data_IF_481282774391
#
_entry.id   IF_481282774391
#
_cell.length_a   1.000
_cell.length_b   1.000
_cell.length_c   1.000
_cell.angle_alpha   90.00
_cell.angle_beta   90.00
_cell.angle_gamma   90.00
#
_symmetry.space_group_name_H-M   'P 1'
#
loop_
_entity.id
_entity.type
_entity.pdbx_description
1 polymer ?
#
# COMPACT_ATOMS: atom_id res chain seq x y z
N UNK A 1 -12.09 -6.05 -5.22
CA UNK A 1 -11.71 -7.05 -4.41
C UNK A 1 -11.86 -8.23 -4.24
N UNK A 2 -12.60 -8.77 -3.30
CA UNK A 2 -13.30 -10.37 -3.37
C UNK A 2 -13.54 -11.15 -4.39
N UNK A 3 -14.38 -10.46 -5.26
CA UNK A 3 -14.55 -10.57 -6.76
C UNK A 3 -13.17 -11.55 -7.93
N UNK A 4 -12.41 -10.21 -7.57
CA UNK A 4 -11.18 -10.86 -8.59
C UNK A 4 -10.58 -11.85 -7.46
N UNK A 5 -10.50 -12.27 -6.42
CA UNK A 5 -9.70 -13.23 -5.66
C UNK A 5 -10.11 -14.14 -6.25
N UNK A 6 -11.82 -14.56 -6.38
CA UNK A 6 -12.28 -15.18 -6.50
C UNK A 6 -11.99 -15.39 -8.30
N UNK A 7 -11.93 -15.00 -9.40
CA UNK A 7 -11.95 -14.81 -10.33
C UNK A 7 -10.36 -15.41 -10.79
N UNK A 8 -10.76 -16.79 -11.65
CA UNK A 8 -9.79 -17.51 -12.06
C UNK A 8 -8.53 -17.29 -13.09
N UNK A 9 -8.64 -16.18 -13.86
CA UNK A 9 -7.47 -15.46 -14.53
C UNK A 9 -7.09 -14.37 -14.21
N UNK A 10 -7.67 -14.25 -12.88
CA UNK A 10 -7.15 -12.37 -11.62
C UNK A 10 -6.52 -12.57 -10.81
N UNK A 11 -6.89 -13.94 -9.99
CA UNK A 11 -6.76 -14.07 -8.61
C UNK A 11 -5.29 -14.04 -7.96
N UNK A 12 -4.97 -13.21 -7.15
CA UNK A 12 -3.06 -13.25 -6.79
C UNK A 12 -3.14 -14.75 -6.00
N UNK A 13 -4.08 -15.33 -5.66
CA UNK A 13 -4.05 -16.50 -4.67
C UNK A 13 -3.04 -17.79 -5.99
N UNK A 14 -3.07 -19.04 -4.67
CA UNK A 14 -2.51 -20.21 -5.65
C UNK A 14 -3.56 -21.14 -6.10
N UNK A 15 -3.74 -22.08 -6.61
CA UNK A 15 -4.66 -22.51 -7.12
C UNK A 15 -5.72 -23.34 -5.80
N UNK A 16 -5.25 -23.89 -5.03
CA UNK A 16 -5.03 -24.38 -3.68
C UNK A 16 -6.14 -23.71 -2.84
N UNK A 17 -5.36 -22.05 -2.29
CA UNK A 17 -5.88 -21.38 -1.49
C UNK A 17 -7.54 -20.35 -2.18
N UNK A 18 -7.97 -20.54 -3.59
CA UNK A 18 -8.84 -20.13 -4.05
C UNK A 18 -9.87 -20.99 -4.34
N UNK A 19 -9.60 -22.22 -3.80
CA UNK A 19 -10.88 -23.28 -4.08
C UNK A 19 -10.90 -23.09 -2.64
N UNK A 20 -10.62 -22.77 -1.55
CA UNK A 20 -11.31 -22.50 -0.38
C UNK A 20 -11.17 -21.36 0.10
N UNK A 21 -11.12 -20.17 -1.04
CA UNK A 21 -11.45 -18.46 -0.60
C UNK A 21 -13.28 -18.38 -0.66
N UNK A 22 -13.27 -17.80 0.58
CA UNK A 22 -14.99 -17.64 0.91
C UNK A 22 -14.47 -15.99 0.93
N UNK A 23 -13.84 -15.17 1.21
CA UNK A 23 -13.63 -14.01 1.06
C UNK A 23 -12.10 -13.66 2.22
N UNK A 24 -11.52 -12.31 1.45
CA UNK A 24 -10.60 -11.95 2.89
C UNK A 24 -11.05 -11.00 3.94
N UNK A 25 -10.46 -10.81 5.12
CA UNK A 25 -10.54 -10.72 6.12
C UNK A 25 -10.35 -8.62 6.20
N UNK A 26 -11.39 -8.26 6.66
CA UNK A 26 -11.29 -6.89 7.46
C UNK A 26 -10.80 -6.22 8.66
N UNK A 27 -10.48 -5.21 9.01
CA UNK A 27 -10.83 -4.30 9.94
C UNK A 27 -11.90 -4.20 9.76
N UNK A 28 -13.01 -3.45 10.68
CA UNK A 28 -14.16 -2.75 10.46
C UNK A 28 -14.17 -1.36 10.09
N UNK A 29 -14.85 -0.79 9.06
CA UNK A 29 -14.51 0.17 9.03
C UNK A 29 -14.62 1.57 10.13
N UNK A 30 -13.58 2.51 9.99
CA UNK A 30 -13.20 3.77 11.11
C UNK A 30 -13.09 5.09 10.25
N UNK A 31 -13.72 5.60 10.50
CA UNK A 31 -13.89 7.14 9.76
C UNK A 31 -12.88 7.56 10.35
N UNK A 32 -12.16 7.63 11.76
CA UNK A 32 -10.83 8.09 12.23
C UNK A 32 -9.77 8.10 11.18
N UNK A 33 -9.38 7.01 10.76
CA UNK A 33 -8.81 6.14 9.37
C UNK A 33 -8.29 7.25 7.99
N UNK A 34 -9.60 8.06 8.12
CA UNK A 34 -9.77 8.41 6.67
C UNK A 34 -8.87 10.22 7.29
N UNK A 35 -7.78 10.25 7.14
CA UNK A 35 -7.45 11.70 7.33
C UNK A 35 -6.94 12.35 5.98
N UNK A 36 -6.71 14.00 6.20
CA UNK A 36 -6.55 14.83 5.46
C UNK A 36 -4.75 15.17 5.65
N UNK A 37 -4.24 14.79 4.83
CA UNK A 37 -2.89 15.41 5.01
C UNK A 37 -2.08 16.57 4.08
N UNK A 38 -1.35 17.11 4.80
CA UNK A 38 -0.81 18.35 3.74
C UNK A 38 0.45 17.33 2.99
N UNK A 39 0.36 17.19 0.91
CA UNK A 39 1.44 16.82 0.61
C UNK A 39 1.89 18.18 0.48
N UNK A 40 3.67 17.79 0.17
CA UNK A 40 4.37 18.60 -0.01
C UNK A 40 4.92 17.85 -1.56
N UNK A 41 5.47 18.23 -2.37
CA UNK A 41 5.80 17.50 -3.84
C UNK A 41 7.35 17.34 -3.55
N UNK A 42 8.14 16.66 -3.48
CA UNK A 42 9.81 16.94 -3.91
C UNK A 42 10.28 16.82 -5.08
N UNK A 43 10.60 18.21 -5.13
CA UNK A 43 11.60 18.51 -6.54
C UNK A 43 12.67 17.91 -6.87
N UNK A 44 13.20 17.77 -7.84
CA UNK A 44 14.39 17.00 -8.49
C UNK A 44 14.45 15.76 -7.53
N UNK A 45 13.95 15.29 -7.26
CA UNK A 45 14.37 13.56 -6.59
C UNK A 45 15.04 12.75 -7.74
N UNK A 46 16.09 12.04 -7.21
CA UNK A 46 16.38 10.91 -8.33
C UNK A 46 15.59 9.80 -8.66
N UNK A 47 15.54 9.11 -9.58
CA UNK A 47 15.00 7.62 -9.50
C UNK A 47 16.05 6.76 -8.86
N UNK A 48 15.50 6.13 -8.25
CA UNK A 48 16.21 4.65 -7.59
C UNK A 48 15.00 3.28 -7.93
N UNK A 49 15.83 2.36 -7.59
CA UNK A 49 15.41 0.68 -7.57
C UNK A 49 15.13 0.23 -6.69
N UNK A 50 13.17 0.22 -6.74
CA UNK A 50 13.50 -0.62 -5.22
C UNK A 50 13.03 -1.62 -5.66
N UNK A 51 13.55 -2.28 -4.16
CA UNK A 51 14.04 -3.61 -3.70
C UNK A 51 12.37 -4.24 -3.80
N UNK A 52 12.44 -5.29 -4.03
CA UNK A 52 11.33 -6.22 -4.05
C UNK A 52 11.46 -7.48 -3.51
N UNK A 53 10.07 -8.71 -2.97
CA UNK A 53 10.57 -9.87 -2.51
C UNK A 53 11.24 -10.13 -3.78
N UNK A 54 11.69 -10.49 -4.77
CA UNK A 54 12.37 -11.36 -5.83
C UNK A 54 13.45 -10.35 -6.19
N UNK A 55 14.45 -10.58 -7.28
CA UNK A 55 15.67 -9.67 -8.28
C UNK A 55 14.91 -8.65 -9.00
N UNK A 56 13.56 -8.84 -8.77
CA UNK A 56 13.23 -7.59 -10.12
C UNK A 56 13.37 -6.38 -9.07
N UNK A 57 13.92 -5.03 -10.22
CA UNK A 57 13.81 -3.60 -9.33
C UNK A 57 13.47 -2.44 -10.02
N UNK A 58 11.89 -2.30 -9.77
CA UNK A 58 11.54 -1.27 -10.74
C UNK A 58 11.84 0.14 -10.21
N UNK A 59 11.95 1.39 -11.48
CA UNK A 59 12.27 2.20 -10.80
C UNK A 59 10.99 3.02 -10.17
N UNK A 60 11.22 3.93 -9.19
CA UNK A 60 10.47 4.55 -8.22
C UNK A 60 11.23 5.97 -8.42
N UNK A 61 10.29 7.19 -8.38
CA UNK A 61 11.18 8.13 -7.71
C UNK A 61 9.99 8.74 -6.40
N UNK A 62 10.75 9.15 -5.66
CA UNK A 62 10.05 9.77 -4.41
C UNK A 62 9.13 11.06 -4.84
N UNK A 63 8.31 11.18 -5.16
CA UNK A 63 7.08 11.86 -5.30
C UNK A 63 6.18 12.77 -4.51
N UNK A 64 6.58 12.83 -3.15
CA UNK A 64 6.56 13.34 -2.42
C UNK A 64 6.51 13.20 -0.36
N UNK A 65 6.00 14.14 0.03
CA UNK A 65 5.88 13.71 1.25
C UNK A 65 4.20 14.21 1.87
N UNK A 66 3.74 13.09 2.77
CA UNK A 66 2.52 13.75 3.59
C UNK A 66 2.57 13.66 4.56
N UNK A 67 1.99 14.43 5.40
CA UNK A 67 2.13 14.50 6.63
C UNK A 67 0.41 14.89 6.99
N UNK A 68 0.40 14.12 8.22
CA UNK A 68 -0.77 13.98 8.78
C UNK A 68 -1.01 13.88 10.22
N UNK A 69 -2.32 14.35 10.67
CA UNK A 69 -2.69 13.93 12.30
C UNK A 69 -3.45 12.94 12.73
N UNK A 70 -3.00 11.96 13.13
CA UNK A 70 -3.36 10.41 13.79
C UNK A 70 -3.64 10.23 15.32
N UNK A 71 -4.57 9.85 15.79
CA UNK A 71 -4.30 9.45 17.26
C UNK A 71 -3.57 10.65 18.29
N UNK A 72 -3.94 11.97 18.28
CA UNK A 72 -2.97 12.67 18.90
C UNK A 72 -1.43 12.85 18.13
N UNK A 73 -1.07 12.33 17.45
CA UNK A 73 0.59 12.50 16.79
C UNK A 73 0.60 13.28 15.24
N UNK A 74 1.66 13.61 14.51
CA UNK A 74 1.74 13.86 13.84
C UNK A 74 2.77 12.81 13.05
N UNK A 75 2.27 12.28 12.23
CA UNK A 75 3.12 11.20 11.32
C UNK A 75 3.49 11.70 10.08
N UNK A 76 4.51 11.24 8.94
CA UNK A 76 4.87 11.35 7.93
C UNK A 76 5.44 10.56 7.03
N UNK A 77 4.38 10.45 5.48
CA UNK A 77 5.35 8.79 4.70
C UNK A 77 5.43 9.61 3.70
N UNK A 78 5.98 8.82 2.60
CA UNK A 78 6.94 9.34 1.71
C UNK A 78 5.88 8.60 0.83
N UNK A 79 5.61 9.53 -0.46
CA UNK A 79 4.71 8.48 -1.69
C UNK A 79 5.72 8.47 -2.34
N UNK A 80 5.44 7.32 -3.60
CA UNK A 80 6.11 7.08 -4.59
C UNK A 80 5.32 7.31 -6.14
N UNK A 81 6.38 7.44 -7.06
CA UNK A 81 5.80 7.30 -8.75
C UNK A 81 6.26 6.29 -9.47
N UNK A 82 5.77 5.10 -9.78
CA UNK A 82 6.42 4.27 -10.58
C UNK A 82 6.67 4.95 -11.87
N UNK A 83 7.78 4.75 -12.45
CA UNK A 83 8.41 5.31 -13.44
C UNK A 83 7.78 4.87 -15.10
N UNK A 84 8.02 3.27 -15.13
CA UNK A 84 7.07 2.48 -15.84
C UNK A 84 5.42 2.48 -15.90
N UNK A 85 5.20 2.51 -14.38
CA UNK A 85 3.41 2.06 -14.33
C UNK A 85 2.78 3.52 -14.82
N UNK A 86 3.57 4.86 -14.86
CA UNK A 86 3.39 6.57 -15.43
C UNK A 86 2.83 6.42 -16.97
N UNK A 87 3.70 5.54 -17.58
CA UNK A 87 3.58 5.50 -18.98
C UNK A 87 2.39 5.26 -19.71
N UNK A 88 1.80 4.21 -18.71
CA UNK A 88 0.62 3.35 -19.03
C UNK A 88 -0.51 4.12 -18.95
N UNK A 89 -1.76 4.10 -19.81
CA UNK A 89 -2.61 5.01 -20.06
C UNK A 89 -3.62 4.64 -18.93
N UNK A 90 -4.13 5.91 -18.11
CA UNK A 90 -4.51 5.66 -16.64
C UNK A 90 -3.80 5.72 -15.51
N UNK A 91 -2.59 5.78 -15.59
CA UNK A 91 -1.86 5.44 -14.53
C UNK A 91 -1.33 6.49 -14.46
N UNK A 92 -0.83 8.03 -14.92
CA UNK A 92 -0.39 8.83 -15.34
C UNK A 92 0.08 9.62 -13.99
N UNK A 93 -1.36 9.47 -13.50
CA UNK A 93 -1.32 10.18 -11.90
C UNK A 93 -1.00 9.56 -11.22
N UNK A 94 -0.65 8.09 -10.91
CA UNK A 94 -0.80 7.19 -9.98
C UNK A 94 0.36 7.50 -8.90
N UNK A 95 -0.02 7.12 -8.06
CA UNK A 95 0.61 7.44 -6.82
C UNK A 95 0.98 6.12 -6.01
N UNK A 96 1.45 5.57 -5.26
CA UNK A 96 2.14 4.62 -4.23
C UNK A 96 2.39 5.18 -2.83
N UNK A 97 1.45 4.61 -1.89
CA UNK A 97 1.96 4.74 -0.64
C UNK A 97 2.30 3.59 0.02
N UNK A 98 3.00 2.71 0.52
CA UNK A 98 3.76 1.94 0.97
C UNK A 98 3.90 2.07 2.45
N UNK A 99 3.15 1.23 3.59
CA UNK A 99 3.18 1.63 4.74
C UNK A 99 3.44 0.20 5.69
N UNK A 100 4.21 0.51 6.61
CA UNK A 100 4.14 -0.01 7.95
C UNK A 100 3.45 0.59 9.04
N UNK A 101 3.08 -0.07 10.12
CA UNK A 101 2.18 -0.01 11.49
C UNK A 101 2.26 -1.25 12.46
N UNK A 102 2.01 -0.61 13.80
CA UNK A 102 1.96 -1.73 14.40
C UNK A 102 1.23 -2.87 14.54
N UNK A 103 0.45 -2.47 13.64
CA UNK A 103 -0.70 -4.04 13.57
C UNK A 103 0.08 -4.91 12.30
N UNK A 104 1.34 -4.96 12.02
CA UNK A 104 1.93 -6.11 11.01
C UNK A 104 2.76 -7.04 11.57
N UNK A 105 1.89 -7.93 10.88
CA UNK A 105 2.87 -9.44 11.67
C UNK A 105 1.92 -9.91 12.73
N UNK A 106 1.27 -9.12 13.53
CA UNK A 106 0.13 -9.67 14.64
C UNK A 106 -1.24 -9.57 14.08
N UNK A 107 -1.77 -8.27 13.23
CA UNK A 107 -3.28 -8.65 12.40
C UNK A 107 -3.10 -8.43 11.14
N UNK A 108 -2.36 -7.86 10.50
CA UNK A 108 -2.05 -7.30 9.00
C UNK A 108 -0.71 -8.19 8.94
N UNK A 109 -0.76 -8.05 7.36
CA UNK A 109 0.63 -8.32 6.79
C UNK A 109 1.67 -8.39 7.47
N UNK A 110 3.00 -9.23 7.79
CA UNK A 110 3.82 -8.68 7.94
C UNK A 110 5.28 -7.93 7.09
N UNK A 111 5.09 -7.67 6.30
CA UNK A 111 5.64 -7.10 5.38
C UNK A 111 4.83 -5.68 4.78
N UNK A 112 3.88 -5.11 4.97
CA UNK A 112 3.38 -4.09 5.27
C UNK A 112 2.24 -4.13 3.90
N UNK A 113 1.63 -2.71 4.06
CA UNK A 113 0.66 -2.57 3.36
C UNK A 113 0.53 -1.73 2.17
N UNK A 114 -0.19 -1.01 1.64
CA UNK A 114 -0.30 -0.25 0.38
C UNK A 114 -1.66 0.48 0.41
N UNK A 115 -1.57 1.81 0.23
CA UNK A 115 -2.94 2.46 -0.28
C UNK A 115 -2.35 3.28 -2.21
N UNK A 116 -3.18 3.29 -2.37
CA UNK A 116 -3.07 3.79 -3.81
C UNK A 116 -3.49 5.21 -3.95
N UNK A 117 -2.95 6.31 -4.65
CA UNK A 117 -3.48 7.21 -4.43
C UNK A 117 -3.26 7.87 -6.40
N UNK A 118 -3.85 9.30 -5.88
CA UNK A 118 -3.07 9.79 -7.40
C UNK A 118 -2.86 11.11 -6.87
N UNK A 119 -2.10 11.88 -7.63
CA UNK A 119 -1.50 13.41 -8.01
C UNK A 119 -2.56 14.22 -7.37
N UNK A 120 -2.69 14.97 -6.64
CA UNK A 120 -3.68 16.01 -5.63
C UNK A 120 -3.66 17.28 -6.89
N UNK A 121 -4.94 18.13 -6.81
CA UNK A 121 -4.66 19.03 -7.55
C UNK A 121 -4.06 20.53 -6.41
N UNK A 122 -3.84 20.27 -5.46
CA UNK A 122 -3.44 21.07 -4.45
C UNK A 122 -2.43 21.04 -3.48
N UNK A 123 -2.51 21.19 -2.26
CA UNK A 123 -1.13 20.65 -1.49
C UNK A 123 -2.04 19.94 -0.43
N UNK A 124 -2.96 19.54 -0.46
CA UNK A 124 -3.66 18.26 0.12
C UNK A 124 -4.39 17.27 -0.44
N UNK A 125 -4.01 16.12 0.33
CA UNK A 125 -4.67 14.39 -0.03
C UNK A 125 -5.24 13.98 1.18
N UNK A 126 -6.40 13.36 0.53
CA UNK A 126 -6.99 12.23 1.65
C UNK A 126 -6.28 10.96 1.38
N UNK A 127 -5.88 10.54 2.71
CA UNK A 127 -5.64 8.96 2.94
C UNK A 127 -6.53 8.08 3.69
N UNK A 128 -7.23 7.01 2.84
CA UNK A 128 -8.18 6.18 3.62
C UNK A 128 -7.44 5.09 4.08
N UNK A 129 -6.95 5.07 5.31
CA UNK A 129 -6.29 3.63 5.30
C UNK A 129 -7.16 2.53 5.46
N UNK A 130 -8.98 2.34 5.63
CA UNK A 130 -9.92 2.02 5.09
C UNK A 130 -9.59 0.60 3.79
N UNK A 131 -8.91 1.71 3.06
CA UNK A 131 -8.91 1.28 1.42
C UNK A 131 -6.78 0.51 1.35
N UNK A 132 -6.54 0.29 2.48
CA UNK A 132 -5.12 -0.42 2.64
C UNK A 132 -4.94 -2.14 2.23
N UNK A 133 -4.48 -2.15 1.49
CA UNK A 133 -4.55 -3.67 0.94
C UNK A 133 -3.01 -4.35 1.15
N UNK A 134 -3.14 -5.77 1.12
CA UNK A 134 -1.91 -6.19 0.88
C UNK A 134 -1.30 -6.48 -0.37
N UNK A 135 0.05 -6.85 0.06
CA UNK A 135 0.71 -6.80 -1.87
C UNK A 135 0.04 -8.49 -2.28
N UNK A 136 0.40 -8.52 -3.36
CA UNK A 136 0.33 -9.91 -3.88
C UNK A 136 0.68 -10.96 -3.15
N UNK A 137 2.05 -10.88 -2.91
CA UNK A 137 3.08 -11.64 -2.43
C UNK A 137 2.88 -12.05 -0.59
N UNK A 138 2.17 -11.23 -0.58
CA UNK A 138 0.96 -12.07 0.90
C UNK A 138 0.08 -13.45 0.27
N UNK A 139 -0.38 -13.36 -0.68
CA UNK A 139 -1.16 -14.59 -1.20
C UNK A 139 -0.57 -15.49 -1.90
N UNK A 140 0.31 -14.69 -2.36
CA UNK A 140 1.46 -15.83 -3.69
C UNK A 140 2.69 -15.58 -3.42
N UNK A 141 3.72 -16.49 -3.30
CA UNK A 141 5.37 -15.77 -3.39
C UNK A 141 5.78 -16.03 -4.12
N UNK A 142 5.38 -16.34 -5.69
CA UNK A 142 5.78 -15.96 -7.07
C UNK A 142 5.49 -14.33 -7.35
N UNK A 143 4.63 -13.87 -6.81
CA UNK A 143 4.57 -11.99 -7.21
C UNK A 143 5.79 -11.34 -6.55
N UNK A 144 6.13 -10.77 -7.67
CA UNK A 144 7.10 -9.75 -6.83
C UNK A 144 6.58 -8.17 -6.20
N UNK A 145 6.82 -8.05 -5.19
CA UNK A 145 5.98 -7.06 -4.72
C UNK A 145 7.53 -5.97 -4.03
N UNK A 146 6.77 -4.78 -4.26
CA UNK A 146 7.80 -3.86 -3.53
C UNK A 146 8.05 -3.75 -2.10
N UNK A 147 9.52 -3.39 -1.43
CA UNK A 147 9.77 -3.59 0.16
C UNK A 147 9.08 -2.77 0.45
N UNK A 148 8.56 -2.39 1.84
CA UNK A 148 8.05 -1.08 2.19
C UNK A 148 9.51 -0.43 2.83
N UNK A 149 9.61 1.30 2.71
CA UNK A 149 10.99 1.44 3.29
C UNK A 149 10.78 1.51 4.80
N UNK A 150 12.07 1.68 5.03
CA UNK A 150 11.71 1.92 6.90
C UNK A 150 11.26 2.94 7.06
N UNK A 151 11.71 4.33 6.64
CA UNK A 151 10.59 5.49 6.90
C UNK A 151 9.52 5.55 6.15
N UNK A 152 9.09 4.47 6.13
CA UNK A 152 7.19 4.69 5.57
C UNK A 152 6.84 3.95 7.19
N UNK A 153 7.48 4.07 8.63
CA UNK A 153 6.81 2.88 9.72
C UNK A 153 5.66 4.18 9.85
N UNK A 154 4.81 3.88 10.96
CA UNK A 154 3.68 4.35 11.53
C UNK A 154 4.34 3.96 12.44
N UNK A 155 4.52 4.69 14.21
CA UNK A 155 4.53 3.57 15.43
C UNK A 155 3.35 4.15 16.36
N UNK A 156 2.19 3.66 15.57
CA UNK A 156 0.85 3.40 16.12
C UNK A 156 0.22 2.35 15.44
N UNK A 157 -1.22 1.73 16.39
CA UNK A 157 -1.60 0.80 15.45
C UNK A 157 -3.22 1.09 14.27
N UNK A 158 -2.64 0.55 13.13
CA UNK A 158 -3.87 1.04 11.88
C UNK A 158 -4.56 0.15 11.55
N UNK A 159 -5.82 -0.26 12.39
CA UNK A 159 -7.15 -0.93 12.72
C UNK A 159 -7.76 -1.02 11.42
N UNK A 160 -7.47 -0.33 10.20
CA UNK A 160 -8.12 -0.27 8.77
C UNK A 160 -7.73 -0.92 7.85
N UNK A 161 -8.71 -1.06 6.89
CA UNK A 161 -8.28 -2.01 5.54
C UNK A 161 -8.21 -3.53 5.97
N UNK A 162 -7.31 -4.05 4.58
CA UNK A 162 -7.72 -5.60 4.82
C UNK A 162 -6.35 -6.51 5.81
N UNK A 163 -6.79 -7.04 6.62
CA UNK A 163 -5.91 -8.11 7.77
C UNK A 163 -4.58 -8.89 6.87
N UNK A 164 -3.92 -9.48 7.42
CA UNK A 164 -3.38 -10.60 7.17
C UNK A 164 -4.51 -11.72 6.72
N UNK A 165 -3.86 -12.58 5.32
CA UNK A 165 -4.79 -13.49 4.56
C UNK A 165 -3.35 -14.76 5.43
N UNK A 166 -4.28 -15.64 6.16
CA UNK A 166 -3.68 -17.29 6.98
C UNK A 166 -2.83 -16.62 7.86
N UNK A 167 -2.59 -17.34 8.70
CA UNK A 167 -1.32 -17.83 9.65
C UNK A 167 -0.35 -18.35 8.60
N UNK A 168 0.60 -17.41 8.11
CA UNK A 168 1.98 -17.64 7.54
C UNK A 168 3.06 -17.29 8.73
#
# INVERSE_FOLDING_TARGET
MNAEFKDASKSPLTEADRKEFEGLDFFKYDSTYVVQALFTRTENERPFKMKTTTDRQPEYVKYGVVEFFLKGEIYQLNVYQGLDLKTEDGYEDYLFLPFLDETNGLESYGGGRYIDLRIPTGNTITIDFNSAYNPYCAYNHKYSCPLVPRENYLKTRIEAGVKKFKNH
#
